data_IF_748142691527
#
_entry.id   IF_748142691527
#
_cell.length_a   1.000
_cell.length_b   1.000
_cell.length_c   1.000
_cell.angle_alpha   90.00
_cell.angle_beta   90.00
_cell.angle_gamma   90.00
#
_symmetry.space_group_name_H-M   'P 1'
#
loop_
_entity.id
_entity.type
_entity.pdbx_description
1 polymer ?
#
# COMPACT_ATOMS: atom_id res chain seq x y z
N UNK A 1 24.61 33.48 -23.46
CA UNK A 1 24.72 34.09 -24.31
C UNK A 1 26.38 32.45 -24.76
N UNK A 2 25.44 31.37 -24.91
CA UNK A 2 26.37 30.37 -26.22
C UNK A 2 25.38 29.88 -26.68
N UNK A 3 24.59 29.76 -27.48
CA UNK A 3 24.06 29.00 -28.83
C UNK A 3 24.92 27.58 -29.20
N UNK A 4 24.56 26.91 -28.98
CA UNK A 4 24.59 25.50 -29.85
C UNK A 4 23.61 24.75 -30.60
N UNK A 5 24.16 24.46 -31.84
CA UNK A 5 23.03 24.38 -32.91
C UNK A 5 22.35 23.11 -33.40
N UNK A 6 21.42 22.96 -34.03
CA UNK A 6 20.97 22.07 -34.90
C UNK A 6 21.15 20.55 -34.79
N UNK A 7 20.28 19.77 -34.21
CA UNK A 7 19.69 18.44 -34.62
C UNK A 7 18.41 18.02 -35.05
N UNK A 8 18.01 17.96 -36.15
CA UNK A 8 16.60 17.87 -36.71
C UNK A 8 16.37 16.78 -36.90
N UNK A 9 15.19 15.83 -36.21
CA UNK A 9 14.84 14.67 -36.73
C UNK A 9 13.16 14.61 -36.62
N UNK A 10 13.14 14.89 -37.69
CA UNK A 10 11.50 14.15 -38.65
C UNK A 10 11.10 13.12 -38.56
N UNK A 11 10.76 12.43 -37.94
CA UNK A 11 10.20 10.96 -38.07
C UNK A 11 8.20 11.13 -38.35
N UNK A 12 7.61 11.43 -38.64
CA UNK A 12 6.08 11.18 -38.89
C UNK A 12 6.25 9.78 -39.01
N UNK A 13 5.77 8.73 -38.63
CA UNK A 13 4.64 7.66 -38.99
C UNK A 13 3.53 7.84 -38.80
N UNK A 14 2.30 7.91 -39.51
CA UNK A 14 1.26 7.46 -39.10
C UNK A 14 0.88 7.12 -40.75
N UNK A 15 0.53 5.69 -39.60
CA UNK A 15 -0.16 4.15 -40.24
C UNK A 15 -1.59 4.39 -39.58
N UNK A 16 -2.53 4.36 -40.73
CA UNK A 16 -3.71 4.00 -40.55
C UNK A 16 -3.83 2.50 -40.59
N UNK A 17 -4.43 1.74 -40.03
CA UNK A 17 -4.94 0.80 -40.31
C UNK A 17 -6.20 0.19 -38.90
N UNK A 18 -7.22 0.34 -40.19
CA UNK A 18 -8.27 -0.48 -39.66
C UNK A 18 -8.91 -1.87 -39.55
N UNK A 19 -9.01 -2.15 -38.15
CA UNK A 19 -9.54 -3.61 -37.77
C UNK A 19 -10.89 -3.23 -37.63
N UNK A 20 -12.24 -3.29 -38.28
CA UNK A 20 -13.45 -3.70 -38.05
C UNK A 20 -13.31 -5.30 -38.25
N UNK A 21 -14.04 -5.98 -36.62
CA UNK A 21 -14.52 -7.29 -36.83
C UNK A 21 -15.89 -7.32 -36.24
N UNK A 22 -16.99 -7.18 -36.89
CA UNK A 22 -18.13 -7.95 -35.94
C UNK A 22 -18.00 -8.82 -35.01
N UNK A 23 -19.69 -8.49 -34.66
CA UNK A 23 -19.12 -10.06 -33.36
C UNK A 23 -20.89 -9.53 -32.52
N UNK A 24 -22.10 -10.20 -32.93
CA UNK A 24 -23.27 -10.07 -32.43
C UNK A 24 -22.91 -11.31 -31.24
N UNK A 25 -24.23 -11.04 -30.41
CA UNK A 25 -25.38 -11.84 -29.57
C UNK A 25 -24.44 -12.41 -28.39
N UNK A 26 -25.01 -12.07 -27.36
CA UNK A 26 -26.09 -12.93 -26.72
C UNK A 26 -26.74 -12.95 -25.18
N UNK A 27 -27.97 -12.27 -24.89
CA UNK A 27 -28.61 -12.03 -23.90
C UNK A 27 -28.53 -13.49 -23.44
N UNK A 28 -28.35 -13.73 -21.82
CA UNK A 28 -29.11 -14.83 -21.03
C UNK A 28 -29.63 -13.77 -20.22
N UNK A 29 -30.53 -14.03 -19.68
CA UNK A 29 -31.73 -13.21 -18.50
C UNK A 29 -31.62 -14.57 -17.47
N UNK A 30 -30.57 -14.52 -16.69
CA UNK A 30 -31.07 -15.81 -15.49
C UNK A 30 -32.12 -15.29 -14.49
N UNK A 31 -33.30 -15.66 -14.34
CA UNK A 31 -34.51 -15.48 -13.77
C UNK A 31 -33.92 -16.92 -12.37
N UNK A 32 -34.73 -16.76 -11.19
CA UNK A 32 -34.85 -18.18 -10.22
C UNK A 32 -33.90 -17.77 -9.23
N UNK A 33 -34.54 -17.36 -8.12
CA UNK A 33 -35.53 -17.79 -6.99
C UNK A 33 -35.51 -18.81 -6.10
N UNK A 34 -35.59 -18.59 -5.16
CA UNK A 34 -36.13 -19.70 -4.07
C UNK A 34 -34.96 -19.99 -2.80
N UNK A 35 -35.46 -20.09 -2.00
CA UNK A 35 -34.79 -20.83 -0.98
C UNK A 35 -34.32 -20.44 0.67
N UNK A 36 -35.15 -20.20 1.16
CA UNK A 36 -35.77 -19.98 2.54
C UNK A 36 -35.40 -21.13 4.22
N UNK A 37 -34.67 -21.40 5.13
CA UNK A 37 -35.06 -22.03 5.84
C UNK A 37 -34.69 -21.64 6.82
N UNK A 38 -35.16 -21.01 7.95
CA UNK A 38 -34.19 -21.00 8.99
C UNK A 38 -34.36 -22.74 10.05
N UNK A 39 -33.58 -22.48 10.79
CA UNK A 39 -33.40 -24.13 11.80
C UNK A 39 -33.30 -23.19 13.12
N UNK A 40 -33.95 -23.27 13.92
CA UNK A 40 -33.94 -22.52 15.30
C UNK A 40 -33.79 -23.75 15.97
N UNK A 41 -33.22 -23.43 17.22
CA UNK A 41 -33.55 -24.20 18.91
C UNK A 41 -33.54 -25.70 18.71
N UNK A 42 -32.09 -26.28 19.60
CA UNK A 42 -32.30 -27.16 20.46
C UNK A 42 -31.62 -26.51 21.85
N UNK A 43 -32.67 -26.29 23.12
CA UNK A 43 -32.45 -26.03 24.47
C UNK A 43 -31.64 -27.56 24.92
N UNK A 44 -30.91 -27.12 25.88
CA UNK A 44 -30.97 -28.24 27.09
C UNK A 44 -30.24 -27.55 28.18
N UNK A 45 -30.56 -27.48 28.99
CA UNK A 45 -30.41 -26.83 30.94
C UNK A 45 -30.27 -28.10 31.57
N UNK A 46 -28.78 -27.59 32.09
CA UNK A 46 -28.12 -28.76 33.03
C UNK A 46 -27.79 -27.98 34.03
N UNK A 47 -28.83 -28.05 35.12
CA UNK A 47 -28.48 -27.66 36.51
C UNK A 47 -27.17 -28.18 37.08
N UNK A 48 -26.51 -28.06 37.55
CA UNK A 48 -25.47 -28.79 38.84
C UNK A 48 -25.39 -27.46 39.63
N UNK A 49 -25.56 -28.21 40.35
CA UNK A 49 -25.33 -28.12 42.10
C UNK A 49 -23.64 -27.13 42.37
N UNK A 50 -23.48 -26.59 43.37
CA UNK A 50 -22.94 -25.18 43.97
C UNK A 50 -21.55 -26.01 45.10
N UNK A 51 -19.93 -25.56 44.77
CA UNK A 51 -19.25 -25.58 45.69
C UNK A 51 -18.30 -24.66 45.48
N UNK A 52 -18.16 -23.97 46.49
CA UNK A 52 -17.42 -22.90 47.37
C UNK A 52 -16.07 -22.05 46.63
N UNK A 53 -15.71 -21.40 45.83
CA UNK A 53 -14.49 -20.91 45.43
C UNK A 53 -14.28 -19.94 45.92
N UNK A 54 -13.09 -18.84 45.77
CA UNK A 54 -12.39 -18.86 47.08
C UNK A 54 -12.22 -17.42 47.42
N UNK A 55 -11.43 -16.69 47.80
CA UNK A 55 -10.99 -15.55 48.74
C UNK A 55 -11.00 -14.56 47.15
N UNK A 56 -11.76 -13.52 47.26
CA UNK A 56 -11.38 -11.95 46.55
C UNK A 56 -10.66 -11.40 46.88
N UNK A 57 -9.32 -11.49 45.91
CA UNK A 57 -8.11 -10.50 45.66
C UNK A 57 -8.67 -9.75 44.58
N UNK A 58 -9.23 -8.49 45.24
CA UNK A 58 -9.54 -6.94 44.42
C UNK A 58 -8.49 -7.01 43.73
N UNK A 59 -7.77 -7.06 42.80
CA UNK A 59 -6.70 -6.22 41.97
C UNK A 59 -7.70 -5.29 41.47
N UNK A 60 -7.01 -4.21 41.46
CA UNK A 60 -7.64 -2.90 40.70
C UNK A 60 -7.60 -3.02 39.00
N UNK A 61 -8.50 -2.78 38.31
CA UNK A 61 -8.12 -3.08 37.03
C UNK A 61 -7.20 -1.81 36.22
N UNK A 62 -6.27 -2.61 35.97
CA UNK A 62 -4.95 -1.90 35.26
C UNK A 62 -5.22 -1.45 34.43
N UNK A 63 -5.48 -0.35 33.97
CA UNK A 63 -5.28 0.71 32.40
C UNK A 63 -4.05 0.49 32.09
N UNK A 64 -4.25 -0.89 31.00
CA UNK A 64 -3.53 -1.12 29.73
C UNK A 64 -3.64 -0.06 29.12
N UNK A 65 -2.62 1.18 29.55
CA UNK A 65 -2.28 2.03 28.21
C UNK A 65 -2.26 1.51 27.14
N UNK A 66 -2.86 1.48 26.03
CA UNK A 66 -2.45 0.50 24.74
C UNK A 66 -0.93 1.73 23.97
N UNK A 67 -0.17 1.24 24.44
CA UNK A 67 1.23 1.68 23.30
C UNK A 67 0.84 2.14 22.05
N UNK A 68 1.08 3.47 22.10
CA UNK A 68 1.04 4.11 20.57
C UNK A 68 1.31 2.81 19.53
N UNK A 69 -0.21 2.78 18.28
CA UNK A 69 0.12 2.03 17.18
C UNK A 69 1.10 2.80 16.42
N UNK A 70 2.46 1.33 16.01
CA UNK A 70 3.26 1.63 15.07
C UNK A 70 2.77 2.71 14.20
N UNK A 71 3.77 3.70 13.37
CA UNK A 71 3.14 4.21 12.33
C UNK A 71 3.29 3.39 10.92
N UNK A 72 2.26 3.54 10.60
CA UNK A 72 1.32 2.06 9.82
C UNK A 72 1.38 2.80 8.18
N UNK A 73 2.22 2.30 7.09
CA UNK A 73 2.38 2.19 5.60
C UNK A 73 1.25 1.21 5.43
N UNK A 74 0.04 1.70 5.31
CA UNK A 74 -1.01 1.11 5.42
C UNK A 74 -1.66 0.56 4.03
N UNK A 75 -3.23 0.19 3.63
CA UNK A 75 -3.61 -0.15 2.20
C UNK A 75 -3.62 1.09 1.06
N UNK A 76 -3.98 2.03 1.84
CA UNK A 76 -4.06 3.34 1.13
C UNK A 76 -3.05 4.20 1.27
N UNK A 77 -2.03 4.07 2.08
CA UNK A 77 -0.68 5.13 2.52
C UNK A 77 -0.73 5.25 3.81
N UNK A 78 -0.14 6.34 4.28
CA UNK A 78 0.84 6.58 5.64
C UNK A 78 -0.25 8.12 6.26
N UNK A 79 -0.81 7.36 7.54
CA UNK A 79 -1.70 8.29 8.04
C UNK A 79 -2.60 9.29 7.36
N UNK A 80 -2.53 10.40 7.43
CA UNK A 80 -3.44 11.74 6.11
C UNK A 80 -2.73 11.39 4.76
N UNK A 81 -1.72 11.09 4.88
CA UNK A 81 -0.99 10.92 3.32
C UNK A 81 -1.22 9.37 2.54
N UNK A 82 -2.12 10.08 1.32
CA UNK A 82 -2.76 8.74 0.25
C UNK A 82 -2.32 9.05 -0.54
N UNK A 83 -2.19 7.38 -1.07
CA UNK A 83 -1.92 7.83 -2.62
C UNK A 83 -2.87 8.12 -3.20
N UNK A 84 -2.80 8.52 -4.78
CA UNK A 84 -3.59 9.31 -5.68
C UNK A 84 -3.98 10.96 -4.86
N UNK A 85 -3.23 11.00 -3.38
CA UNK A 85 -3.68 12.67 -3.53
C UNK A 85 -3.12 13.24 -4.22
N UNK A 86 -3.32 14.38 -4.73
CA UNK A 86 -2.90 15.65 -5.13
C UNK A 86 -1.68 16.30 -4.57
N UNK A 87 -0.57 16.79 -5.06
CA UNK A 87 0.20 17.55 -4.69
C UNK A 87 -0.10 18.62 -3.33
N UNK A 88 -0.85 19.46 -3.90
CA UNK A 88 -1.85 20.72 -3.02
C UNK A 88 -2.54 19.40 -1.47
N UNK A 89 -3.05 18.78 -1.87
CA UNK A 89 -3.68 17.94 -0.59
C UNK A 89 -2.56 17.13 0.37
N UNK A 90 -1.66 16.86 -0.42
CA UNK A 90 -0.31 15.89 0.14
C UNK A 90 0.13 17.42 0.94
N UNK A 91 0.82 18.32 0.77
CA UNK A 91 1.31 19.63 1.37
C UNK A 91 0.50 19.94 2.25
N UNK A 92 -0.97 19.84 2.31
CA UNK A 92 -2.25 20.29 3.27
C UNK A 92 -1.95 19.35 4.55
N UNK A 93 -1.77 17.86 3.70
CA UNK A 93 -1.96 16.57 5.30
C UNK A 93 -0.88 17.41 6.50
N UNK A 94 0.37 18.23 6.51
CA UNK A 94 1.54 18.57 7.05
C UNK A 94 2.73 17.46 7.01
N UNK A 95 2.74 16.63 6.75
CA UNK A 95 3.36 15.21 6.85
C UNK A 95 4.63 15.12 5.95
N UNK A 96 4.62 15.60 5.06
CA UNK A 96 5.77 16.11 3.78
C UNK A 96 6.58 17.20 3.55
N UNK A 97 7.86 17.76 3.21
CA UNK A 97 8.71 18.88 2.95
C UNK A 97 7.52 19.27 1.36
N UNK A 98 7.67 20.37 1.78
CA UNK A 98 7.38 21.43 -0.06
C UNK A 98 8.77 21.01 -0.99
N UNK A 99 8.43 20.55 -1.88
CA UNK A 99 9.89 20.60 -2.92
C UNK A 99 8.89 21.06 -4.44
N UNK A 100 9.74 21.89 -5.37
CA UNK A 100 9.56 22.51 -6.45
C UNK A 100 8.54 20.84 -7.34
N UNK A 101 7.18 21.12 -7.65
CA UNK A 101 6.64 20.09 -8.49
C UNK A 101 7.98 19.99 -9.82
N UNK A 102 8.04 18.63 -9.97
CA UNK A 102 8.73 18.34 -11.12
C UNK A 102 7.88 18.57 -12.06
N UNK A 103 8.15 19.26 -13.42
CA UNK A 103 7.79 19.26 -14.66
C UNK A 103 7.23 18.76 -15.65
N UNK A 104 7.60 17.26 -15.31
CA UNK A 104 7.17 15.89 -15.94
C UNK A 104 7.74 14.96 -14.75
N UNK A 105 7.16 13.48 -14.92
CA UNK A 105 7.55 12.57 -14.21
C UNK A 105 6.91 12.49 -13.00
N UNK A 106 7.66 12.75 -11.73
CA UNK A 106 7.55 12.88 -10.40
C UNK A 106 8.81 13.81 -9.91
N UNK A 107 7.93 14.00 -8.55
CA UNK A 107 8.73 15.17 -7.80
C UNK A 107 9.13 14.38 -6.45
N UNK A 108 10.27 14.34 -5.84
CA UNK A 108 10.56 14.24 -4.53
C UNK A 108 10.20 14.86 -3.22
N UNK A 109 10.21 13.87 -2.33
CA UNK A 109 9.79 14.44 -1.16
C UNK A 109 9.88 13.88 0.14
N UNK A 110 9.89 14.80 1.19
CA UNK A 110 10.50 14.18 2.34
C UNK A 110 9.19 13.85 3.40
N UNK A 111 9.45 13.05 4.19
CA UNK A 111 8.67 12.63 5.65
C UNK A 111 8.93 13.89 6.58
N UNK A 112 8.43 14.59 6.85
CA UNK A 112 8.56 15.72 8.32
C UNK A 112 8.96 15.39 9.46
N UNK A 113 7.99 14.33 10.05
CA UNK A 113 8.74 13.58 11.04
C UNK A 113 9.69 12.87 10.89
N UNK A 114 10.25 12.18 9.73
CA UNK A 114 11.70 11.07 10.13
C UNK A 114 12.61 12.14 9.20
N UNK A 115 13.94 11.95 10.26
CA UNK A 115 15.34 12.21 9.69
C UNK A 115 15.55 10.63 8.68
N UNK A 116 15.49 11.47 7.11
CA UNK A 116 15.83 11.02 6.17
C UNK A 116 17.09 11.49 5.50
N UNK A 117 18.13 10.58 5.37
CA UNK A 117 19.31 11.02 4.10
C UNK A 117 19.07 12.19 3.37
N UNK A 118 20.20 13.16 2.94
CA UNK A 118 19.70 14.47 2.06
C UNK A 118 18.70 14.18 0.91
N UNK A 119 19.97 12.74 0.38
CA UNK A 119 19.16 12.51 -1.22
C UNK A 119 18.63 11.13 -1.17
N UNK A 120 17.75 11.42 0.15
CA UNK A 120 16.60 10.24 -0.05
C UNK A 120 14.97 11.13 -0.25
N UNK A 121 14.17 10.37 -0.58
CA UNK A 121 13.05 10.89 -1.39
C UNK A 121 11.84 9.69 -0.73
N UNK A 122 11.77 9.74 0.24
CA UNK A 122 10.56 8.78 0.41
C UNK A 122 9.29 8.40 0.00
N UNK A 123 8.86 10.14 -0.88
CA UNK A 123 7.25 10.42 -1.26
C UNK A 123 7.62 10.44 -2.41
N UNK A 124 7.21 9.97 -3.48
CA UNK A 124 6.93 10.06 -4.91
C UNK A 124 5.52 10.94 -5.39
N UNK A 125 5.64 12.13 -5.78
CA UNK A 125 4.37 12.73 -6.56
C UNK A 125 4.07 12.73 -8.16
N UNK A 126 3.58 12.05 -8.52
CA UNK A 126 3.68 12.35 -10.03
C UNK A 126 2.42 13.60 -10.34
N UNK A 127 2.82 14.05 -11.50
CA UNK A 127 1.99 15.64 -11.91
C UNK A 127 0.47 14.74 -12.61
N UNK A 128 0.52 13.23 -12.91
CA UNK A 128 -0.99 12.92 -13.94
C UNK A 128 -1.52 11.67 -12.02
N UNK A 129 -0.71 11.04 -11.64
CA UNK A 129 -1.41 10.15 -10.53
C UNK A 129 -1.47 10.58 -9.00
N UNK A 130 -0.84 11.97 -8.46
CA UNK A 130 -0.72 12.32 -7.50
C UNK A 130 0.51 11.93 -6.78
N UNK A 131 0.28 11.53 -5.14
CA UNK A 131 0.83 10.77 -4.34
C UNK A 131 1.17 9.35 -5.04
N UNK A 132 1.89 8.81 -5.73
CA UNK A 132 2.34 7.49 -6.39
C UNK A 132 2.94 6.69 -5.70
N UNK A 133 3.67 6.82 -4.94
CA UNK A 133 4.82 6.02 -3.76
C UNK A 133 5.54 6.56 -2.66
N UNK A 134 5.26 5.98 -1.77
CA UNK A 134 5.54 5.77 -0.26
C UNK A 134 6.54 4.84 0.30
N UNK A 135 7.35 5.13 0.37
CA UNK A 135 8.55 4.52 1.12
C UNK A 135 8.69 4.79 2.70
N UNK A 136 8.98 3.51 3.23
CA UNK A 136 8.74 3.23 4.53
C UNK A 136 10.32 3.87 4.98
N UNK A 137 9.98 4.82 6.30
CA UNK A 137 11.67 4.75 7.08
C UNK A 137 11.21 4.63 8.39
N UNK A 138 12.42 4.91 9.31
CA UNK A 138 12.43 4.35 10.46
C UNK A 138 11.91 3.24 10.95
N UNK A 139 10.71 3.63 11.74
CA UNK A 139 9.89 2.40 12.07
C UNK A 139 8.63 2.35 11.82
N UNK A 140 8.42 2.81 10.61
CA UNK A 140 6.90 2.29 10.12
C UNK A 140 7.07 0.84 9.45
N UNK A 141 6.16 0.33 9.66
CA UNK A 141 5.14 -1.12 9.36
C UNK A 141 4.05 -1.04 8.54
N UNK A 142 4.11 -2.16 7.57
CA UNK A 142 2.90 -2.85 7.22
C UNK A 142 1.82 -3.09 8.22
N UNK A 143 0.24 -3.44 7.93
CA UNK A 143 -0.40 -3.90 8.73
C UNK A 143 0.04 -5.13 8.70
N UNK A 144 0.54 -5.80 8.38
CA UNK A 144 1.25 -7.64 8.89
C UNK A 144 2.42 -7.36 9.60
N UNK A 145 2.82 -6.18 9.92
CA UNK A 145 3.82 -5.99 10.63
C UNK A 145 5.44 -5.83 10.21
N UNK A 146 5.21 -6.19 9.10
CA UNK A 146 6.77 -6.24 8.13
C UNK A 146 7.33 -4.48 8.34
N UNK A 147 8.44 -4.32 8.40
CA UNK A 147 9.44 -3.21 8.28
C UNK A 147 10.87 -3.39 7.53
N UNK A 148 11.22 -1.97 7.75
CA UNK A 148 12.97 -2.27 7.12
C UNK A 148 13.83 -2.94 8.21
N UNK A 149 14.50 -4.50 8.27
CA UNK A 149 15.22 -5.24 8.73
C UNK A 149 14.61 -6.31 8.98
N UNK A 150 13.18 -6.47 8.55
CA UNK A 150 12.40 -7.83 8.24
C UNK A 150 13.28 -8.59 7.55
N UNK A 151 13.45 -10.08 8.07
CA UNK A 151 13.92 -10.88 7.15
C UNK A 151 12.84 -12.00 6.01
N UNK A 152 13.54 -12.03 4.95
CA UNK A 152 12.83 -13.00 3.87
C UNK A 152 11.64 -13.82 3.99
N UNK A 153 11.98 -14.68 5.19
CA UNK A 153 10.77 -15.72 5.64
C UNK A 153 10.01 -15.07 6.28
N UNK A 154 10.21 -14.04 6.95
CA UNK A 154 8.96 -13.28 7.65
C UNK A 154 8.31 -12.48 7.07
N UNK A 155 8.49 -12.11 5.54
CA UNK A 155 8.42 -11.40 4.41
C UNK A 155 7.20 -12.32 4.05
N UNK A 156 7.57 -13.33 3.19
CA UNK A 156 7.44 -14.42 2.47
C UNK A 156 6.09 -14.90 3.51
N UNK A 157 6.26 -15.40 4.89
CA UNK A 157 5.04 -15.91 5.62
C UNK A 157 4.00 -15.01 5.70
N UNK A 158 4.06 -13.47 5.83
CA UNK A 158 3.14 -12.36 5.79
C UNK A 158 2.38 -12.25 4.64
N UNK A 159 3.53 -12.37 3.25
CA UNK A 159 2.76 -12.45 2.08
C UNK A 159 2.81 -13.49 1.04
N UNK A 160 2.73 -14.53 0.93
CA UNK A 160 2.85 -15.98 0.13
C UNK A 160 2.68 -15.49 -1.01
N UNK A 161 1.79 -14.39 -1.63
CA UNK A 161 1.83 -14.38 -3.12
C UNK A 161 2.62 -13.01 -3.43
N UNK A 162 4.12 -13.38 -2.66
CA UNK A 162 5.44 -12.35 -2.97
C UNK A 162 5.56 -12.59 -4.60
N UNK A 163 6.02 -11.91 -5.37
CA UNK A 163 6.88 -12.57 -6.85
C UNK A 163 8.15 -11.93 -6.85
N UNK A 164 9.07 -12.41 -7.27
CA UNK A 164 10.36 -11.85 -7.73
C UNK A 164 10.11 -11.28 -8.92
N UNK A 165 10.98 -9.99 -8.89
CA UNK A 165 11.02 -8.83 -10.50
C UNK A 165 12.16 -9.00 -10.75
N UNK A 166 12.38 -8.12 -11.72
CA UNK A 166 13.87 -7.90 -11.98
C UNK A 166 14.62 -6.73 -11.01
N UNK A 167 14.28 -6.11 -10.45
CA UNK A 167 14.84 -5.08 -9.68
C UNK A 167 14.17 -4.99 -8.51
N UNK A 168 13.78 -6.52 -8.10
CA UNK A 168 13.21 -6.68 -6.47
C UNK A 168 12.34 -7.71 -5.93
N UNK A 169 11.49 -7.67 -5.35
CA UNK A 169 10.34 -8.66 -5.00
C UNK A 169 9.00 -7.44 -4.78
N UNK A 170 7.95 -7.94 -5.57
CA UNK A 170 6.66 -6.83 -5.56
C UNK A 170 5.08 -8.23 -4.69
N UNK A 171 4.43 -7.49 -4.05
CA UNK A 171 2.90 -8.20 -3.60
C UNK A 171 1.76 -7.29 -3.91
N UNK A 172 0.36 -7.43 -4.12
CA UNK A 172 -0.28 -6.28 -4.33
C UNK A 172 -0.73 -6.42 -2.88
N UNK A 173 -1.35 -5.12 -2.43
CA UNK A 173 -1.42 -4.84 -0.94
C UNK A 173 -2.63 -5.20 -0.78
N UNK A 174 -2.76 -6.46 0.85
CA UNK A 174 -4.53 -6.46 0.94
C UNK A 174 -5.04 -5.50 1.20
N UNK A 175 -6.41 -5.68 0.39
CA UNK A 175 -7.33 -4.93 0.93
C UNK A 175 -6.96 -3.28 0.09
N UNK A 176 -6.44 -3.37 -1.04
CA UNK A 176 -6.03 -2.56 -2.39
C UNK A 176 -5.65 -2.90 -2.90
N UNK A 177 -6.27 -3.03 -4.50
CA UNK A 177 -6.41 -3.53 -5.48
C UNK A 177 -5.74 -2.69 -6.59
N UNK A 178 -5.55 -1.80 -6.13
CA UNK A 178 -5.18 -0.54 -7.05
C UNK A 178 -3.07 -0.20 -7.08
N UNK A 179 -2.58 -1.02 -5.35
CA UNK A 179 -1.64 -0.85 -4.76
C UNK A 179 -0.76 -2.07 -5.16
N UNK A 180 0.71 -1.94 -4.73
CA UNK A 180 1.24 -3.06 -4.36
C UNK A 180 2.43 -2.64 -3.61
N UNK A 181 3.16 -3.73 -2.60
CA UNK A 181 4.56 -3.36 -1.95
C UNK A 181 5.39 -3.59 -2.95
N UNK A 182 6.54 -2.95 -2.73
CA UNK A 182 7.54 -3.23 -3.27
C UNK A 182 8.65 -3.37 -2.21
N UNK A 183 9.54 -4.28 -2.38
CA UNK A 183 10.37 -4.98 -1.47
C UNK A 183 11.68 -5.13 -1.99
N UNK A 184 12.89 -4.71 -1.17
CA UNK A 184 14.59 -5.03 -2.11
C UNK A 184 15.09 -5.85 -0.74
N UNK A 185 15.75 -7.00 -0.48
CA UNK A 185 16.90 -7.94 0.39
C UNK A 185 17.67 -7.13 0.48
N UNK A 186 18.35 -6.57 1.29
CA UNK A 186 20.20 -6.80 1.42
C UNK A 186 20.92 -8.08 1.32
N UNK A 187 22.39 -8.50 0.79
CA UNK A 187 23.10 -9.68 0.61
C UNK A 187 22.86 -10.51 2.13
N UNK A 188 22.31 -10.17 3.26
CA UNK A 188 21.92 -10.89 4.22
C UNK A 188 20.39 -11.81 4.50
N UNK A 189 19.57 -11.14 3.16
CA UNK A 189 18.27 -11.19 3.54
C UNK A 189 17.50 -10.23 4.05
N UNK A 190 17.89 -9.31 4.41
CA UNK A 190 17.25 -8.62 5.51
C UNK A 190 16.81 -7.14 4.38
N UNK A 191 15.18 -6.51 4.42
CA UNK A 191 14.57 -5.95 4.00
C UNK A 191 15.07 -4.41 4.34
N UNK A 192 15.57 -4.27 2.97
CA UNK A 192 16.69 -3.00 2.93
C UNK A 192 15.80 -1.52 2.51
N UNK A 193 14.28 -2.22 1.77
CA UNK A 193 13.64 -0.78 1.21
C UNK A 193 11.89 -1.63 1.03
N UNK A 194 11.24 -1.03 1.73
CA UNK A 194 9.85 -1.20 1.80
C UNK A 194 8.82 -0.03 1.09
N UNK A 195 8.36 -0.34 -0.04
CA UNK A 195 7.84 0.76 -0.93
C UNK A 195 6.04 -0.13 -0.95
N UNK A 196 5.04 1.30 -0.81
CA UNK A 196 3.66 1.25 -1.28
C UNK A 196 3.41 2.38 -2.70
N UNK A 197 3.14 1.73 -3.50
CA UNK A 197 2.85 2.30 -4.66
C UNK A 197 1.61 2.23 -5.09
N UNK A 198 1.01 3.42 -6.13
CA UNK A 198 -0.11 2.97 -7.15
C UNK A 198 0.10 2.37 -8.29
N UNK A 199 -0.70 1.17 -9.11
CA UNK A 199 -0.01 0.24 -10.01
C UNK A 199 -0.23 1.59 -11.51
N UNK A 200 0.79 1.25 -12.07
CA UNK A 200 1.28 1.92 -13.63
C UNK A 200 2.06 2.97 -12.70
N UNK A 201 2.41 3.45 -11.39
CA UNK A 201 3.33 4.58 -10.84
C UNK A 201 4.24 5.04 -11.80
N UNK A 202 4.99 6.25 -11.77
CA UNK A 202 6.33 6.00 -12.85
C UNK A 202 7.32 7.00 -12.55
N UNK A 203 7.27 7.03 -10.64
CA UNK A 203 8.03 7.88 -9.87
C UNK A 203 9.35 6.41 -9.81
N UNK A 204 9.55 5.36 -10.32
CA UNK A 204 10.36 4.16 -10.02
C UNK A 204 10.61 3.08 -10.74
N UNK A 205 11.47 2.00 -11.57
CA UNK A 205 11.44 1.09 -12.49
C UNK A 205 12.83 0.88 -12.64
#
# INVERSE_FOLDING_TARGET
MSLYRKGITLIAAVTLGGFALVGCASTSVGAGSSGATATSATSAVTTTVASPVPSTSSAPPGTTTKAPAAPTLGPDGFGALKLGMSRANALATGLITDAPAAPSGCAGHKYKAYKVAENSFPVGISSTKGVSSLFAVGDMRTPEGIHLGSTKEQVSAAYPAIEQVVNGHVVKVPGNVNAYYTMLFDKSGKLRELGLAISGQECFG
#
